data_IF_161683990188
#
_entry.id   IF_161683990188
#
_cell.length_a   1.000
_cell.length_b   1.000
_cell.length_c   1.000
_cell.angle_alpha   90.00
_cell.angle_beta   90.00
_cell.angle_gamma   90.00
#
_symmetry.space_group_name_H-M   'P 1'
#
loop_
_entity.id
_entity.type
_entity.pdbx_description
1 polymer ?
#
# COMPACT_ATOMS: atom_id res chain seq x y z
N UNK A 1 2.77 -22.82 -21.38
CA UNK A 1 1.47 -22.32 -20.37
C UNK A 1 0.70 -20.89 -20.62
N UNK A 2 -0.16 -21.39 -21.50
CA UNK A 2 -1.03 -19.82 -22.01
C UNK A 2 -2.03 -19.62 -20.95
N UNK A 3 -1.92 -18.38 -20.80
CA UNK A 3 -2.37 -17.58 -19.65
C UNK A 3 -4.14 -17.68 -20.10
N UNK A 4 -5.17 -17.75 -19.11
CA UNK A 4 -6.69 -18.19 -19.27
C UNK A 4 -7.03 -16.48 -18.97
N UNK A 5 -7.43 -15.61 -19.35
CA UNK A 5 -8.23 -14.32 -19.66
C UNK A 5 -9.56 -14.69 -19.34
N UNK A 6 -9.85 -14.32 -18.01
CA UNK A 6 -11.68 -14.44 -17.43
C UNK A 6 -12.04 -13.24 -17.73
N UNK A 7 -13.12 -12.46 -18.33
CA UNK A 7 -13.87 -11.09 -18.10
C UNK A 7 -15.50 -11.85 -18.30
N UNK A 8 -16.00 -11.39 -17.03
CA UNK A 8 -17.31 -11.26 -16.68
C UNK A 8 -18.01 -10.70 -15.35
N UNK A 9 -16.57 -10.16 -14.71
CA UNK A 9 -16.67 -9.25 -13.90
C UNK A 9 -16.25 -8.09 -13.89
N UNK A 10 -16.15 -7.28 -12.72
CA UNK A 10 -15.23 -5.98 -12.39
C UNK A 10 -13.67 -6.52 -12.06
N UNK A 11 -13.14 -6.96 -12.86
CA UNK A 11 -12.42 -7.84 -12.39
C UNK A 11 -10.83 -7.42 -13.32
N UNK A 12 -10.05 -6.97 -12.77
CA UNK A 12 -8.59 -6.67 -13.38
C UNK A 12 -8.11 -8.43 -13.73
N UNK A 13 -7.63 -8.64 -14.93
CA UNK A 13 -7.70 -9.82 -15.49
C UNK A 13 -6.22 -9.60 -15.45
N UNK A 14 -5.80 -10.17 -14.58
CA UNK A 14 -4.14 -10.92 -13.87
C UNK A 14 -3.52 -12.15 -13.95
N UNK A 15 -2.52 -12.98 -14.20
CA UNK A 15 -2.64 -14.29 -13.77
C UNK A 15 -2.58 -14.62 -12.33
N UNK A 16 -3.51 -15.63 -12.28
CA UNK A 16 -3.67 -15.88 -10.87
C UNK A 16 -2.68 -16.71 -10.23
N UNK A 17 -2.82 -16.67 -8.90
CA UNK A 17 -1.76 -17.29 -7.62
C UNK A 17 -2.31 -19.16 -7.52
N UNK A 18 -1.24 -19.75 -7.48
CA UNK A 18 -1.36 -21.05 -6.74
C UNK A 18 -1.21 -21.46 -5.61
N UNK A 19 -2.08 -21.46 -4.63
CA UNK A 19 -2.03 -21.72 -3.21
C UNK A 19 -1.74 -23.83 -3.10
N UNK A 20 -0.94 -23.48 -1.96
CA UNK A 20 -1.53 -25.09 -1.70
C UNK A 20 -1.38 -24.65 0.10
N UNK A 21 -2.66 -25.85 0.35
CA UNK A 21 -2.89 -25.64 1.99
C UNK A 21 -2.28 -26.98 2.49
N UNK A 22 -1.21 -27.32 3.59
CA UNK A 22 -1.04 -28.48 3.88
C UNK A 22 -2.14 -28.88 4.76
N UNK A 23 -2.81 -30.17 4.92
CA UNK A 23 -3.89 -30.80 5.53
C UNK A 23 -3.30 -30.87 7.14
N UNK A 24 -4.50 -30.59 8.55
CA UNK A 24 -4.30 -30.65 9.20
C UNK A 24 -3.84 -31.82 10.12
N UNK A 25 -3.49 -32.17 11.34
CA UNK A 25 -2.84 -33.50 11.71
C UNK A 25 -3.78 -34.92 11.72
N UNK A 26 -4.49 -34.75 10.96
CA UNK A 26 -5.23 -35.91 10.50
C UNK A 26 -4.93 -36.24 8.94
N UNK A 27 -4.17 -36.77 8.37
CA UNK A 27 -3.13 -37.50 7.22
C UNK A 27 -3.92 -37.34 6.24
N UNK A 28 -4.59 -35.55 5.86
CA UNK A 28 -4.93 -35.52 4.41
C UNK A 28 -3.82 -34.92 3.56
N UNK A 29 -4.83 -34.92 1.87
CA UNK A 29 -3.90 -34.63 1.25
C UNK A 29 -3.95 -33.00 1.25
N UNK A 30 -2.88 -32.69 0.41
CA UNK A 30 -2.20 -31.39 0.35
C UNK A 30 -3.46 -30.27 -0.71
N UNK A 31 -3.82 -29.62 -0.20
CA UNK A 31 -5.10 -29.13 -1.08
C UNK A 31 -4.59 -28.03 -2.18
N UNK A 32 -4.37 -28.29 -3.32
CA UNK A 32 -3.79 -26.98 -4.18
C UNK A 32 -5.06 -26.57 -5.20
N UNK A 33 -4.77 -24.85 -5.33
CA UNK A 33 -5.66 -24.24 -6.16
C UNK A 33 -5.40 -22.85 -6.84
N UNK A 34 -5.80 -22.57 -7.69
CA UNK A 34 -5.43 -21.07 -8.27
C UNK A 34 -6.49 -20.91 -7.54
N UNK A 35 -6.15 -19.19 -7.49
CA UNK A 35 -7.55 -18.04 -6.84
C UNK A 35 -6.62 -16.73 -7.45
N UNK A 36 -7.44 -15.56 -7.59
CA UNK A 36 -7.38 -14.36 -7.63
C UNK A 36 -6.28 -13.81 -7.18
N UNK A 37 -5.17 -12.82 -7.52
CA UNK A 37 -4.13 -12.59 -7.30
C UNK A 37 -4.19 -11.32 -6.32
N UNK A 38 -5.06 -10.99 -6.55
CA UNK A 38 -5.64 -9.26 -6.73
C UNK A 38 -6.98 -9.48 -5.12
N UNK A 39 -7.82 -9.98 -5.28
CA UNK A 39 -8.70 -10.46 -4.43
C UNK A 39 -8.38 -11.05 -3.36
N UNK A 40 -8.79 -10.96 -2.09
CA UNK A 40 -8.70 -12.02 -0.98
C UNK A 40 -10.23 -12.83 -1.18
N UNK A 41 -11.21 -11.87 -1.41
CA UNK A 41 -12.53 -12.49 -0.93
C UNK A 41 -13.31 -12.52 -1.98
N UNK A 42 -13.64 -14.20 -1.91
CA UNK A 42 -14.34 -15.03 -2.93
C UNK A 42 -15.61 -13.90 -3.00
N UNK A 43 -16.45 -13.37 -2.75
CA UNK A 43 -17.16 -12.22 -2.42
C UNK A 43 -16.94 -11.42 -3.56
N UNK A 44 -15.65 -10.65 -3.81
CA UNK A 44 -15.21 -9.60 -4.58
C UNK A 44 -14.81 -10.71 -5.74
N UNK A 45 -14.35 -11.41 -5.66
CA UNK A 45 -13.97 -12.01 -6.90
C UNK A 45 -13.72 -13.71 -6.39
N UNK A 46 -15.16 -14.10 -7.14
CA UNK A 46 -15.61 -15.74 -7.51
C UNK A 46 -14.29 -16.47 -7.44
N UNK A 47 -13.14 -16.32 -8.43
CA UNK A 47 -12.75 -16.97 -9.21
C UNK A 47 -11.69 -18.21 -8.12
N UNK A 48 -11.76 -19.59 -8.35
CA UNK A 48 -11.02 -20.31 -7.72
C UNK A 48 -11.09 -22.23 -8.65
N UNK A 49 -10.25 -22.77 -9.32
CA UNK A 49 -9.78 -23.31 -9.75
C UNK A 49 -9.30 -24.75 -8.89
N UNK A 50 -9.81 -25.59 -8.21
CA UNK A 50 -8.84 -26.77 -7.34
C UNK A 50 -7.89 -27.30 -8.71
N UNK A 51 -6.82 -27.93 -8.04
CA UNK A 51 -5.61 -28.79 -9.18
C UNK A 51 -5.65 -30.47 -8.27
N UNK A 52 -6.66 -31.07 -9.29
CA UNK A 52 -6.35 -32.66 -8.45
C UNK A 52 -5.95 -33.08 -9.60
N UNK A 53 -4.34 -33.89 -9.31
CA UNK A 53 -3.44 -34.29 -10.13
C UNK A 53 -2.87 -33.67 -11.06
N UNK A 54 -2.83 -34.51 -12.22
CA UNK A 54 -2.58 -32.79 -13.58
C UNK A 54 -4.21 -32.80 -14.24
N UNK A 55 -5.05 -32.82 -13.94
CA UNK A 55 -6.44 -32.84 -14.55
C UNK A 55 -6.93 -31.75 -13.78
N UNK A 56 -7.17 -30.39 -14.19
CA UNK A 56 -7.62 -28.62 -13.28
C UNK A 56 -9.03 -29.23 -13.30
N UNK A 57 -9.91 -29.50 -12.40
CA UNK A 57 -11.30 -29.67 -11.90
C UNK A 57 -11.94 -28.70 -11.50
N UNK A 58 -12.39 -27.85 -12.45
CA UNK A 58 -13.31 -26.49 -12.63
C UNK A 58 -13.77 -26.54 -13.78
N UNK A 59 -15.44 -25.57 -13.65
CA UNK A 59 -16.11 -25.30 -14.43
C UNK A 59 -15.10 -24.50 -15.71
N UNK A 60 -15.20 -25.09 -16.56
CA UNK A 60 -15.47 -25.02 -18.36
C UNK A 60 -15.78 -23.65 -18.65
N UNK A 61 -15.45 -22.54 -18.16
CA UNK A 61 -15.98 -21.35 -18.76
C UNK A 61 -15.97 -21.46 -20.43
N UNK A 62 -17.03 -21.90 -21.10
CA UNK A 62 -17.13 -22.07 -22.70
C UNK A 62 -16.24 -21.17 -23.26
N UNK A 63 -15.10 -21.45 -23.98
CA UNK A 63 -14.70 -20.69 -25.21
C UNK A 63 -15.28 -20.05 -25.84
N UNK A 64 -16.85 -20.50 -26.15
CA UNK A 64 -17.68 -20.15 -26.89
C UNK A 64 -18.20 -18.39 -26.62
N UNK A 65 -17.54 -18.09 -25.29
CA UNK A 65 -18.02 -16.99 -24.95
C UNK A 65 -16.98 -15.55 -25.57
N UNK A 66 -15.68 -16.13 -25.84
CA UNK A 66 -14.72 -15.34 -26.09
C UNK A 66 -14.94 -14.98 -27.86
N UNK A 67 -15.83 -15.05 -28.49
CA UNK A 67 -15.70 -14.45 -29.91
C UNK A 67 -16.88 -13.65 -29.99
N UNK A 68 -17.11 -13.10 -29.24
CA UNK A 68 -18.57 -11.73 -28.80
C UNK A 68 -17.93 -10.46 -28.05
N UNK A 69 -17.43 -10.25 -29.22
CA UNK A 69 -17.58 -8.69 -28.74
C UNK A 69 -17.78 -7.56 -27.74
N UNK A 70 -16.89 -7.51 -26.84
CA UNK A 70 -16.72 -7.20 -25.93
C UNK A 70 -15.33 -6.28 -25.37
N UNK A 71 -15.40 -4.98 -25.90
CA UNK A 71 -14.74 -3.81 -25.76
C UNK A 71 -13.45 -3.99 -24.84
N UNK A 72 -11.77 -4.16 -25.85
CA UNK A 72 -10.40 -3.83 -25.43
C UNK A 72 -11.16 -2.35 -24.80
N UNK A 73 -11.14 -2.09 -23.44
CA UNK A 73 -11.33 -1.47 -22.92
C UNK A 73 -10.17 -0.09 -23.10
N UNK A 74 -10.54 0.83 -23.94
CA UNK A 74 -8.84 1.76 -24.52
C UNK A 74 -9.62 2.87 -22.99
N UNK A 75 -8.45 2.24 -22.08
CA UNK A 75 -8.76 3.45 -21.18
C UNK A 75 -8.15 4.98 -21.91
N UNK A 76 -9.39 5.91 -21.30
CA UNK A 76 -9.06 7.12 -22.37
C UNK A 76 -8.17 8.51 -21.34
N UNK A 77 -6.92 7.73 -21.35
CA UNK A 77 -6.11 8.83 -20.54
C UNK A 77 -5.78 9.77 -20.78
N UNK A 78 -5.62 10.78 -19.46
CA UNK A 78 -5.81 11.99 -19.12
C UNK A 78 -6.96 12.93 -20.06
N UNK A 79 -8.10 12.66 -19.66
CA UNK A 79 -9.17 13.25 -20.69
C UNK A 79 -9.65 14.89 -19.38
N UNK A 80 -8.87 14.45 -18.40
CA UNK A 80 -9.65 15.97 -17.23
C UNK A 80 -8.19 16.69 -18.25
N UNK A 81 -7.21 16.51 -18.48
CA UNK A 81 -6.00 17.77 -18.77
C UNK A 81 -6.66 17.82 -20.14
N UNK A 82 -7.30 17.61 -21.32
CA UNK A 82 -7.46 17.54 -22.60
C UNK A 82 -8.93 18.87 -22.33
N UNK A 83 -9.54 18.41 -21.35
CA UNK A 83 -10.81 19.77 -21.03
C UNK A 83 -10.28 21.00 -20.08
N UNK A 84 -9.07 20.62 -19.38
CA UNK A 84 -8.62 21.81 -18.87
C UNK A 84 -7.84 22.61 -19.94
N UNK A 85 -7.29 22.37 -20.98
CA UNK A 85 -6.53 23.00 -21.92
C UNK A 85 -7.80 23.03 -22.80
N UNK A 86 -8.73 22.87 -23.40
CA UNK A 86 -10.10 23.50 -24.16
C UNK A 86 -10.53 25.05 -23.37
N UNK A 87 -10.77 24.80 -22.13
CA UNK A 87 -11.20 25.56 -21.27
C UNK A 87 -10.65 26.35 -20.49
N UNK A 88 -9.90 27.13 -21.36
CA UNK A 88 -9.14 27.97 -20.30
C UNK A 88 -9.83 29.20 -19.84
N UNK A 89 -9.38 29.94 -18.80
CA UNK A 89 -10.02 31.25 -18.04
C UNK A 89 -11.71 31.08 -17.74
N UNK A 90 -11.99 29.29 -17.88
CA UNK A 90 -13.68 29.10 -17.48
C UNK A 90 -13.54 28.60 -15.90
N UNK A 91 -14.13 28.77 -15.23
CA UNK A 91 -14.42 28.04 -13.67
C UNK A 91 -14.81 26.68 -14.11
N UNK A 92 -14.02 25.42 -13.35
CA UNK A 92 -14.27 24.24 -13.88
C UNK A 92 -14.51 23.51 -12.46
N UNK A 93 -15.33 22.37 -12.75
CA UNK A 93 -15.98 22.01 -11.55
C UNK A 93 -15.89 19.81 -11.61
N UNK A 94 -15.11 19.58 -10.28
CA UNK A 94 -15.12 18.44 -10.60
C UNK A 94 -16.30 17.67 -10.09
N UNK A 95 -16.88 16.50 -11.08
CA UNK A 95 -17.69 15.49 -10.42
C UNK A 95 -17.17 13.76 -10.37
N UNK A 96 -17.43 13.77 -8.89
CA UNK A 96 -17.15 12.47 -8.09
C UNK A 96 -17.82 11.39 -8.94
N UNK A 97 -18.67 11.23 -9.17
CA UNK A 97 -19.58 10.14 -9.90
C UNK A 97 -19.10 9.88 -11.23
N UNK A 98 -18.67 10.82 -12.05
CA UNK A 98 -18.52 11.04 -13.37
C UNK A 98 -17.08 10.48 -13.71
N UNK A 99 -16.09 11.20 -12.55
CA UNK A 99 -14.44 11.26 -12.27
C UNK A 99 -14.11 12.25 -13.51
N UNK A 100 -14.75 13.17 -13.45
CA UNK A 100 -14.31 14.17 -14.25
C UNK A 100 -14.72 15.44 -14.55
N UNK A 101 -14.34 16.60 -15.23
CA UNK A 101 -14.64 17.94 -14.66
C UNK A 101 -15.44 18.48 -15.79
N UNK A 102 -16.46 19.19 -15.27
CA UNK A 102 -17.32 20.01 -16.63
C UNK A 102 -17.23 21.38 -16.10
N UNK A 103 -18.61 22.69 -16.91
CA UNK A 103 -18.51 23.44 -16.73
C UNK A 103 -20.38 24.04 -15.91
N UNK A 104 -20.75 24.45 -15.42
CA UNK A 104 -22.22 24.74 -14.81
C UNK A 104 -22.86 24.90 -16.01
N UNK A 105 -24.58 24.29 -16.36
CA UNK A 105 -24.58 23.29 -15.30
C UNK A 105 -23.98 21.95 -15.48
N UNK A 106 -24.08 20.81 -14.24
CA UNK A 106 -23.96 19.81 -14.62
C UNK A 106 -25.37 19.01 -13.61
N UNK A 107 -25.18 17.80 -14.16
CA UNK A 107 -26.34 17.46 -13.39
C UNK A 107 -26.41 16.36 -11.89
N UNK A 108 -25.29 16.32 -11.66
CA UNK A 108 -24.36 15.48 -10.44
C UNK A 108 -24.03 16.57 -9.98
N UNK A 109 -23.78 16.47 -8.29
CA UNK A 109 -23.35 17.54 -7.30
C UNK A 109 -21.66 17.59 -7.89
N UNK A 110 -20.99 18.81 -7.58
CA UNK A 110 -19.90 19.12 -8.38
C UNK A 110 -19.08 19.70 -7.11
N UNK A 111 -17.71 19.28 -7.17
CA UNK A 111 -16.96 20.49 -6.09
C UNK A 111 -16.15 21.37 -6.85
N UNK A 112 -16.13 22.32 -6.30
CA UNK A 112 -14.93 23.91 -6.64
C UNK A 112 -15.66 24.98 -6.60
N UNK A 113 -15.31 25.83 -7.43
CA UNK A 113 -14.01 25.80 -8.81
C UNK A 113 -12.80 25.24 -8.26
N UNK A 114 -12.21 24.52 -9.36
CA UNK A 114 -10.71 23.46 -9.17
C UNK A 114 -9.99 23.94 -9.84
N UNK A 115 -8.37 24.33 -9.39
CA UNK A 115 -7.39 25.01 -9.72
C UNK A 115 -7.10 23.53 -10.53
N UNK A 116 -5.63 24.25 -11.41
CA UNK A 116 -4.65 23.32 -12.02
C UNK A 116 -3.67 22.37 -10.94
N UNK A 117 -3.53 23.33 -9.90
CA UNK A 117 -2.73 22.59 -8.74
C UNK A 117 -3.74 21.27 -8.24
N UNK A 118 -5.08 21.48 -7.51
CA UNK A 118 -6.06 20.55 -6.89
C UNK A 118 -5.83 19.78 -8.26
N UNK A 119 -6.38 19.97 -9.74
CA UNK A 119 -6.39 18.65 -10.32
C UNK A 119 -5.07 17.75 -10.51
N UNK A 120 -3.69 18.05 -9.84
CA UNK A 120 -2.47 17.88 -9.70
C UNK A 120 -2.67 16.58 -8.34
N UNK A 121 -3.48 16.83 -7.81
CA UNK A 121 -3.11 15.86 -6.94
C UNK A 121 -4.90 15.13 -6.25
N UNK A 122 -5.20 14.55 -7.34
CA UNK A 122 -6.56 13.48 -7.11
C UNK A 122 -6.29 12.72 -6.17
N UNK A 123 -5.52 12.34 -5.31
CA UNK A 123 -5.84 11.88 -3.95
C UNK A 123 -7.23 12.71 -2.83
N UNK A 124 -7.05 14.16 -3.38
CA UNK A 124 -7.91 15.42 -2.47
C UNK A 124 -8.89 15.34 -3.05
N UNK A 125 -9.57 14.98 -4.14
CA UNK A 125 -11.04 15.36 -4.96
C UNK A 125 -11.45 13.65 -4.97
N UNK A 126 -10.63 12.78 -5.13
CA UNK A 126 -10.80 11.20 -5.06
C UNK A 126 -10.95 10.76 -3.23
N UNK A 127 -12.48 9.82 -2.56
CA UNK A 127 -12.42 9.73 -1.61
C UNK A 127 -11.43 8.21 -1.83
N UNK A 128 -10.96 7.73 -0.79
CA UNK A 128 -9.82 6.60 -0.37
C UNK A 128 -10.85 5.26 -0.71
N UNK A 129 -10.63 4.42 -1.41
CA UNK A 129 -10.98 3.02 -1.45
C UNK A 129 -10.26 2.34 -0.44
N UNK A 130 -10.68 1.79 0.78
CA UNK A 130 -10.62 1.36 2.34
C UNK A 130 -11.40 0.09 2.38
N UNK A 131 -11.92 -0.59 1.22
CA UNK A 131 -12.44 -1.77 1.56
C UNK A 131 -11.35 -2.91 2.07
N UNK A 132 -11.69 -3.70 3.15
CA UNK A 132 -10.65 -5.06 3.61
C UNK A 132 -9.84 -6.00 2.35
N UNK A 133 -11.19 -5.86 1.58
CA UNK A 133 -10.90 -7.18 0.87
C UNK A 133 -10.56 -7.32 -0.89
N UNK A 134 -10.36 -5.78 -1.04
CA UNK A 134 -9.81 -5.17 -2.62
C UNK A 134 -9.18 -4.11 -2.55
N UNK A 135 -9.24 -2.93 -2.45
CA UNK A 135 -8.48 -2.11 -1.88
C UNK A 135 -8.16 -1.61 -0.73
N UNK A 136 -7.08 -1.25 -0.28
CA UNK A 136 -6.72 -0.99 0.98
C UNK A 136 -6.21 0.36 0.69
N UNK A 137 -6.95 1.55 0.54
CA UNK A 137 -5.61 2.56 -0.41
C UNK A 137 -5.86 3.38 1.11
N UNK A 138 -4.42 3.86 1.01
CA UNK A 138 -4.04 4.91 2.04
C UNK A 138 -3.50 5.78 1.82
N UNK A 139 -3.56 7.44 2.49
CA UNK A 139 -2.39 7.98 2.05
C UNK A 139 -1.22 8.47 3.16
N UNK A 140 -0.36 8.97 2.16
CA UNK A 140 0.95 9.19 3.47
C UNK A 140 0.66 10.96 3.60
N UNK A 141 1.03 11.04 5.20
CA UNK A 141 0.96 12.13 5.96
C UNK A 141 1.98 13.27 4.73
N UNK A 142 1.99 14.58 5.27
CA UNK A 142 2.44 15.48 4.44
C UNK A 142 3.79 15.47 5.16
N UNK A 143 3.94 14.78 6.63
CA UNK A 143 5.45 15.19 7.64
C UNK A 143 5.81 13.84 6.69
N UNK A 144 4.80 12.72 6.79
CA UNK A 144 5.76 11.08 5.32
C UNK A 144 6.64 11.55 4.26
N UNK A 145 5.82 12.30 3.24
CA UNK A 145 6.27 12.93 2.15
C UNK A 145 7.75 13.71 2.55
N UNK A 146 7.57 14.56 3.52
CA UNK A 146 8.61 15.01 3.69
C UNK A 146 9.80 14.09 4.04
N UNK A 147 10.04 13.44 4.92
CA UNK A 147 10.67 12.33 5.32
C UNK A 147 11.04 11.63 4.36
N UNK A 148 10.30 11.40 3.08
CA UNK A 148 10.65 10.86 1.66
C UNK A 148 11.63 11.26 0.95
N UNK A 149 11.10 12.54 0.85
CA UNK A 149 11.64 13.10 -0.03
C UNK A 149 13.06 13.62 0.14
N UNK A 150 13.71 13.36 1.54
CA UNK A 150 15.26 13.84 2.00
C UNK A 150 15.77 12.65 1.49
N UNK A 151 15.15 11.36 1.59
CA UNK A 151 15.85 10.27 0.90
C UNK A 151 16.09 10.17 -0.65
N UNK A 152 14.88 10.72 -1.32
CA UNK A 152 15.26 10.89 -2.70
C UNK A 152 16.11 11.90 -3.31
N UNK A 153 15.89 12.91 -2.32
CA UNK A 153 17.25 13.75 -2.98
C UNK A 153 18.75 13.32 -2.98
N UNK A 154 18.77 12.85 -1.64
CA UNK A 154 20.16 12.41 -1.53
C UNK A 154 20.74 10.97 -2.16
N UNK A 155 19.42 10.30 -2.47
CA UNK A 155 20.33 9.02 -3.30
C UNK A 155 20.08 9.66 -4.94
N UNK A 156 20.52 10.76 -5.01
CA UNK A 156 21.01 10.95 -6.77
C UNK A 156 20.31 10.66 -7.32
N UNK A 157 18.82 9.99 -7.21
CA UNK A 157 18.15 9.04 -8.44
C UNK A 157 18.01 10.56 -8.77
N UNK A 158 17.43 10.35 -10.17
CA UNK A 158 17.07 11.23 -11.74
C UNK A 158 15.58 10.68 -12.06
N UNK A 159 15.24 9.29 -11.65
CA UNK A 159 14.05 8.79 -11.31
C UNK A 159 13.25 8.00 -10.57
N UNK A 160 12.20 8.60 -10.50
CA UNK A 160 11.48 7.48 -8.96
C UNK A 160 9.97 6.88 -9.57
N UNK A 161 9.98 5.54 -9.85
CA UNK A 161 8.91 4.32 -9.53
C UNK A 161 8.07 3.87 -8.61
N UNK A 162 6.52 5.13 -9.00
CA UNK A 162 5.76 4.94 -7.86
C UNK A 162 4.84 3.44 -7.70
N UNK A 163 5.03 2.47 -6.72
CA UNK A 163 3.77 1.37 -6.99
C UNK A 163 3.13 1.74 -5.70
N UNK A 164 1.65 1.41 -6.26
CA UNK A 164 1.03 2.08 -5.00
C UNK A 164 0.73 2.87 -4.15
N UNK A 165 1.53 4.16 -4.51
CA UNK A 165 1.92 5.41 -3.74
C UNK A 165 1.41 6.51 -4.44
N UNK A 166 0.28 6.97 -4.95
CA UNK A 166 0.03 7.91 -5.78
C UNK A 166 -0.01 9.12 -4.65
N UNK A 167 -0.18 9.61 -3.75
CA UNK A 167 0.44 10.27 -2.62
C UNK A 167 1.99 11.24 -3.02
N UNK A 168 2.65 9.68 -3.30
CA UNK A 168 4.22 10.46 -3.41
C UNK A 168 4.29 10.76 -4.62
N UNK A 169 3.75 9.81 -5.38
CA UNK A 169 3.55 10.69 -7.18
C UNK A 169 3.20 12.16 -7.67
N UNK A 170 1.79 12.35 -6.40
CA UNK A 170 1.59 13.45 -6.85
C UNK A 170 1.94 14.72 -5.93
N UNK A 171 2.55 14.21 -5.42
CA UNK A 171 4.05 15.28 -4.09
C UNK A 171 4.82 15.51 -5.59
N UNK A 172 5.39 14.59 -5.77
CA UNK A 172 6.76 14.46 -6.82
C UNK A 172 6.36 15.59 -7.88
N UNK A 173 5.38 15.25 -8.59
CA UNK A 173 4.89 16.02 -9.80
C UNK A 173 3.69 17.39 -9.28
N UNK A 174 3.80 17.75 -8.48
CA UNK A 174 3.23 18.96 -7.91
C UNK A 174 4.34 20.20 -7.72
N UNK A 175 5.52 19.57 -6.99
CA UNK A 175 6.29 20.52 -6.90
C UNK A 175 7.11 20.55 -8.25
N UNK A 176 7.50 22.22 -8.69
CA UNK A 176 7.98 22.38 -10.12
C UNK A 176 9.55 22.30 -10.22
N UNK A 177 10.20 22.20 -9.17
CA UNK A 177 11.79 21.90 -9.60
C UNK A 177 12.10 20.47 -9.07
N UNK A 178 11.17 19.25 -8.57
CA UNK A 178 11.15 18.30 -8.19
C UNK A 178 10.70 16.91 -9.71
N UNK A 179 9.63 17.99 -10.67
CA UNK A 179 9.36 17.43 -11.53
C UNK A 179 10.09 17.75 -13.14
N UNK A 180 10.79 18.75 -12.95
CA UNK A 180 12.01 19.89 -13.72
C UNK A 180 13.20 18.19 -13.58
N UNK A 181 13.60 17.96 -12.14
CA UNK A 181 14.71 17.09 -11.93
C UNK A 181 14.93 15.91 -11.41
N UNK A 182 13.45 15.44 -11.37
CA UNK A 182 13.12 14.17 -11.11
C UNK A 182 11.93 13.11 -11.89
N UNK A 183 12.43 12.51 -12.92
CA UNK A 183 11.25 11.87 -13.39
C UNK A 183 10.21 10.73 -12.01
N UNK A 184 8.88 10.54 -13.17
CA UNK A 184 8.28 10.08 -11.85
C UNK A 184 6.80 9.07 -12.30
N UNK A 185 6.65 7.87 -12.28
CA UNK A 185 5.36 7.15 -13.27
C UNK A 185 5.27 6.46 -11.48
N UNK A 186 3.32 6.22 -11.91
CA UNK A 186 2.67 5.84 -11.12
C UNK A 186 2.29 4.38 -11.58
N UNK A 187 2.20 3.51 -10.90
CA UNK A 187 1.72 1.54 -11.14
C UNK A 187 1.10 1.75 -9.75
N UNK A 188 -0.56 1.79 -10.41
CA UNK A 188 -1.43 1.85 -9.17
C UNK A 188 -2.45 0.59 -9.86
N UNK A 189 -3.65 0.47 -9.36
CA UNK A 189 -4.54 -0.76 -9.15
C UNK A 189 -5.80 0.39 -9.80
N UNK A 190 -5.99 1.56 -8.80
CA UNK A 190 -7.28 2.47 -8.97
C UNK A 190 -7.65 2.88 -10.00
N UNK A 191 -8.08 2.22 -11.20
CA UNK A 191 -8.18 2.84 -12.52
C UNK A 191 -8.70 4.18 -12.49
N UNK A 192 -9.36 4.78 -11.67
CA UNK A 192 -9.92 6.23 -10.91
C UNK A 192 -8.30 7.22 -11.78
N UNK A 193 -7.50 7.07 -11.60
CA UNK A 193 -6.35 7.48 -11.99
C UNK A 193 -6.16 8.34 -13.34
N UNK A 194 -6.86 7.23 -14.09
CA UNK A 194 -6.49 7.30 -15.76
C UNK A 194 -7.45 8.64 -16.28
N UNK A 195 -8.22 9.32 -15.71
CA UNK A 195 -8.76 10.13 -15.87
C UNK A 195 -8.03 11.73 -16.09
N UNK A 196 -6.91 11.56 -15.00
CA UNK A 196 -5.91 12.44 -14.63
C UNK A 196 -4.33 12.25 -15.26
N UNK A 197 -3.70 11.84 -15.52
CA UNK A 197 -2.49 11.64 -15.81
C UNK A 197 -2.94 10.78 -16.78
N UNK A 198 -1.28 11.19 -17.74
CA UNK A 198 -1.14 10.59 -19.17
C UNK A 198 -0.49 9.42 -18.79
N UNK A 199 -0.89 8.52 -19.92
CA UNK A 199 -0.18 7.06 -20.36
C UNK A 199 1.12 7.53 -19.68
N UNK A 200 2.13 8.35 -20.50
CA UNK A 200 3.25 8.62 -20.22
C UNK A 200 3.96 8.97 -18.33
N UNK A 201 2.75 8.89 -17.46
CA UNK A 201 3.21 9.36 -15.89
C UNK A 201 2.02 7.93 -15.37
N UNK A 202 1.52 7.78 -15.70
CA UNK A 202 0.40 6.20 -15.05
C UNK A 202 0.13 5.73 -15.85
N UNK A 203 0.05 3.84 -15.30
CA UNK A 203 -0.20 2.77 -16.14
C UNK A 203 -1.06 2.32 -15.21
N UNK A 204 -2.24 1.20 -15.16
CA UNK A 204 -3.09 0.82 -14.19
C UNK A 204 -2.67 -0.57 -14.24
N UNK A 205 -1.96 -1.32 -12.75
CA UNK A 205 -1.19 -2.33 -12.36
C UNK A 205 -1.69 -2.93 -11.45
N UNK A 206 -2.16 -4.44 -11.72
CA UNK A 206 -2.47 -5.36 -11.08
C UNK A 206 -1.21 -6.17 -10.60
N UNK A 207 -0.64 -5.12 -9.29
CA UNK A 207 0.66 -6.15 -8.79
C UNK A 207 -0.07 -6.30 -7.23
N UNK A 208 0.08 -7.78 -6.70
CA UNK A 208 0.47 -7.90 -5.74
C UNK A 208 0.70 -7.38 -4.42
N UNK A 209 1.09 -6.55 -4.60
CA UNK A 209 2.07 -5.73 -3.74
C UNK A 209 1.16 -4.65 -2.94
N UNK A 210 1.10 -4.53 -1.77
CA UNK A 210 0.34 -3.79 -0.71
C UNK A 210 0.99 -3.32 0.29
N UNK A 211 1.14 -1.83 0.42
CA UNK A 211 1.99 -1.05 1.51
C UNK A 211 0.78 -0.32 1.57
N UNK A 212 0.72 -0.09 3.12
CA UNK A 212 -0.06 0.75 4.19
C UNK A 212 0.00 2.02 4.68
N UNK A 213 -0.70 2.73 4.75
CA UNK A 213 -1.22 3.96 5.72
C UNK A 213 -2.10 4.34 6.21
N UNK A 214 -2.83 5.56 6.40
CA UNK A 214 -3.73 6.33 7.11
C UNK A 214 -4.92 6.03 7.35
N UNK A 215 -5.55 5.75 8.43
CA UNK A 215 -7.37 4.92 8.28
C UNK A 215 -7.16 3.34 8.31
N UNK A 216 -6.01 3.14 8.84
CA UNK A 216 -5.92 1.34 9.05
C UNK A 216 -6.48 0.76 10.06
N UNK A 217 -7.08 -0.12 9.54
CA UNK A 217 -8.21 -0.89 10.77
C UNK A 217 -7.50 -1.20 12.16
N UNK A 218 -6.14 -1.59 12.32
CA UNK A 218 -5.35 -1.08 13.63
C UNK A 218 -4.86 0.43 14.16
N UNK A 219 -5.53 1.05 13.81
CA UNK A 219 -5.11 2.45 13.93
C UNK A 219 -6.07 3.29 14.48
N UNK A 220 -6.53 2.77 16.07
CA UNK A 220 -7.23 3.83 16.97
C UNK A 220 -6.62 5.12 17.26
N UNK A 221 -5.15 5.25 17.18
CA UNK A 221 -4.32 6.13 17.63
C UNK A 221 -3.47 7.25 16.92
N UNK A 222 -3.90 7.95 16.08
CA UNK A 222 -3.35 9.02 15.36
C UNK A 222 -1.87 8.64 15.08
N UNK A 223 -1.32 9.26 16.64
CA UNK A 223 -0.10 9.46 17.07
C UNK A 223 1.00 8.05 16.89
N UNK A 224 0.56 6.63 16.46
CA UNK A 224 1.60 5.74 16.58
C UNK A 224 1.39 5.31 15.15
N UNK A 225 2.34 5.33 14.39
CA UNK A 225 2.63 4.14 13.20
C UNK A 225 3.15 3.03 13.38
N UNK A 226 2.43 1.69 13.13
CA UNK A 226 3.07 0.50 13.21
C UNK A 226 3.95 0.58 11.82
N UNK A 227 4.02 1.40 10.80
CA UNK A 227 4.84 1.06 9.70
C UNK A 227 5.85 1.28 9.93
N UNK A 228 7.19 0.78 9.17
CA UNK A 228 8.21 0.96 8.66
C UNK A 228 8.48 1.24 7.32
N UNK A 229 9.63 2.38 7.02
CA UNK A 229 10.35 2.23 5.61
C UNK A 229 11.60 1.37 5.85
N UNK A 230 11.16 0.79 4.54
CA UNK A 230 12.48 -0.70 4.42
C UNK A 230 13.04 -0.14 3.53
N UNK A 231 14.72 0.52 3.32
CA UNK A 231 15.85 0.73 2.37
C UNK A 231 16.87 0.01 2.52
N UNK A 232 17.37 -0.05 1.22
CA UNK A 232 18.69 -0.21 0.83
C UNK A 232 19.86 0.84 1.31
N UNK A 233 19.34 2.24 1.20
CA UNK A 233 19.78 3.29 1.39
C UNK A 233 21.03 3.59 2.59
N UNK A 234 21.79 3.86 2.58
CA UNK A 234 22.62 4.41 4.01
C UNK A 234 21.45 5.18 4.93
N UNK A 235 21.53 4.87 6.35
CA UNK A 235 20.17 5.63 7.42
C UNK A 235 21.01 7.06 7.71
N UNK A 236 22.19 7.20 7.34
CA UNK A 236 22.81 8.70 7.62
C UNK A 236 22.40 9.42 6.57
N UNK A 237 21.79 8.91 5.86
CA UNK A 237 21.32 9.87 4.12
C UNK A 237 20.05 10.14 4.90
N UNK A 238 19.17 10.04 6.01
CA UNK A 238 18.27 10.68 6.27
C UNK A 238 18.18 11.71 7.21
N UNK A 239 18.37 12.49 6.74
CA UNK A 239 18.66 13.92 8.01
C UNK A 239 16.91 14.25 8.64
N UNK A 240 16.99 13.72 9.53
CA UNK A 240 15.69 14.16 10.29
C UNK A 240 15.59 15.59 11.93
N UNK A 241 16.69 16.19 11.37
CA UNK A 241 16.90 17.02 12.40
C UNK A 241 15.86 18.15 13.14
N UNK A 242 14.93 18.41 11.66
CA UNK A 242 14.38 19.10 11.21
C UNK A 242 12.36 18.75 12.21
N UNK A 243 12.86 17.61 12.05
CA UNK A 243 11.18 16.63 12.82
C UNK A 243 11.31 16.29 14.82
N UNK A 244 10.48 17.31 14.70
CA UNK A 244 10.88 17.77 16.59
C UNK A 244 10.83 16.21 17.62
N UNK A 245 10.15 14.94 17.10
CA UNK A 245 10.03 13.78 17.14
C UNK A 245 11.10 12.99 16.85
N UNK A 246 12.21 13.31 16.85
CA UNK A 246 13.34 12.43 16.00
C UNK A 246 14.71 13.24 16.58
N UNK A 247 15.77 11.65 17.20
CA UNK A 247 17.31 12.49 17.48
C UNK A 247 17.84 11.76 16.93
N UNK A 248 19.43 12.29 16.40
CA UNK A 248 20.44 11.40 15.98
C UNK A 248 21.04 10.59 17.41
N UNK A 249 21.71 9.43 17.14
CA UNK A 249 21.94 8.43 17.82
C UNK A 249 23.36 7.60 16.97
N UNK A 250 24.21 8.17 18.54
CA UNK A 250 25.48 8.66 17.10
C UNK A 250 26.47 6.63 17.57
N UNK A 251 26.22 6.04 18.34
CA UNK A 251 26.29 4.63 18.37
C UNK A 251 26.02 4.23 17.11
N UNK A 252 24.79 4.56 16.67
CA UNK A 252 23.93 3.54 15.48
C UNK A 252 24.32 4.41 14.07
N UNK A 253 24.51 5.62 14.32
CA UNK A 253 24.97 6.49 13.09
C UNK A 253 23.41 7.04 12.25
N UNK A 254 22.69 6.88 12.93
CA UNK A 254 21.36 7.04 12.21
C UNK A 254 20.10 8.04 13.36
N UNK A 255 19.26 8.45 12.59
CA UNK A 255 17.88 9.20 13.55
C UNK A 255 16.86 7.90 13.46
N UNK A 256 16.96 8.62 15.16
CA UNK A 256 15.35 7.45 15.92
C UNK A 256 14.94 8.35 16.39
N UNK A 257 13.15 7.90 16.85
CA UNK A 257 12.56 8.54 17.55
C UNK A 257 13.09 9.10 19.18
N UNK A 258 12.93 10.04 19.44
CA UNK A 258 12.94 10.66 20.88
C UNK A 258 13.22 9.50 21.98
N UNK A 259 11.71 8.93 21.85
CA UNK A 259 11.72 7.78 23.19
C UNK A 259 12.45 6.68 22.90
N UNK A 260 12.95 6.47 21.72
CA UNK A 260 14.00 5.26 21.63
C UNK A 260 15.51 5.36 21.94
N UNK A 261 15.88 4.66 23.57
CA UNK A 261 16.61 4.72 23.18
C UNK A 261 17.82 3.50 22.95
N UNK A 262 18.96 4.05 23.11
CA UNK A 262 20.35 2.74 22.19
C UNK A 262 20.14 1.67 23.76
N UNK A 263 20.40 0.42 23.08
CA UNK A 263 21.00 -0.63 24.09
C UNK A 263 22.01 -0.84 24.50
N UNK A 264 22.67 -0.51 25.04
CA UNK A 264 24.37 -0.72 24.97
C UNK A 264 24.56 -2.34 24.59
N UNK A 265 23.87 -3.05 25.29
CA UNK A 265 23.96 -4.91 25.45
C UNK A 265 23.71 -4.75 23.93
N UNK A 266 22.82 -4.72 23.52
CA UNK A 266 22.27 -4.94 22.18
C UNK A 266 22.92 -4.05 20.88
N UNK A 267 24.13 -3.41 21.26
CA UNK A 267 25.01 -2.08 20.59
C UNK A 267 23.22 -1.57 19.04
N UNK A 268 22.35 -1.53 19.83
CA UNK A 268 20.98 -0.99 19.12
C UNK A 268 20.73 -0.18 19.85
N UNK A 269 19.40 0.78 18.64
CA UNK A 269 18.09 1.17 18.69
C UNK A 269 16.98 0.25 18.47
N UNK A 270 16.49 -0.96 19.77
CA UNK A 270 15.58 -1.77 19.56
C UNK A 270 14.31 -0.89 18.53
N UNK A 271 14.00 -1.82 17.65
CA UNK A 271 12.42 -1.35 17.09
C UNK A 271 11.57 -1.09 18.08
N UNK A 272 9.94 -0.43 17.43
CA UNK A 272 9.91 0.99 17.49
C UNK A 272 8.19 0.64 17.80
N UNK A 273 8.04 1.15 18.89
CA UNK A 273 6.07 1.15 18.92
C UNK A 273 5.79 2.09 19.90
N UNK A 274 7.00 3.22 20.21
CA UNK A 274 6.80 4.18 21.31
C UNK A 274 6.63 4.13 22.79
N UNK A 275 7.00 2.85 22.58
CA UNK A 275 7.27 2.46 24.44
C UNK A 275 8.70 2.09 24.31
N UNK A 276 8.83 2.44 25.87
CA UNK A 276 10.14 2.28 26.59
C UNK A 276 10.73 0.60 26.64
N UNK A 277 11.36 0.25 26.43
CA UNK A 277 12.18 -1.07 26.11
C UNK A 277 13.50 -1.25 27.29
N UNK A 278 13.12 -2.84 27.77
CA UNK A 278 14.33 -2.40 28.79
C UNK A 278 14.92 -4.13 28.13
N UNK A 279 16.19 -4.28 28.74
CA UNK A 279 17.01 -5.51 28.17
C UNK A 279 16.77 -6.88 28.81
N UNK A 280 16.58 -7.36 27.96
CA UNK A 280 16.24 -9.22 29.37
C UNK A 280 18.01 -9.92 29.10
N UNK A 281 18.58 -9.78 30.13
CA UNK A 281 19.96 -10.56 29.91
C UNK A 281 19.33 -11.99 29.65
N UNK A 282 18.43 -12.52 29.94
CA UNK A 282 18.17 -14.07 29.90
C UNK A 282 17.57 -14.53 28.47
N UNK A 283 16.90 -13.60 27.92
CA UNK A 283 17.16 -13.76 26.34
C UNK A 283 17.68 -13.11 25.44
N UNK A 284 18.74 -12.37 26.00
CA UNK A 284 19.95 -11.28 25.45
C UNK A 284 19.35 -10.16 24.33
N UNK A 285 18.02 -10.12 24.62
CA UNK A 285 17.36 -9.08 23.70
C UNK A 285 16.31 -8.00 24.27
N UNK A 286 15.95 -6.92 23.56
CA UNK A 286 15.25 -5.80 24.03
C UNK A 286 13.92 -6.40 24.10
N UNK A 287 13.35 -5.92 25.37
CA UNK A 287 11.70 -6.01 25.26
C UNK A 287 10.70 -4.85 25.25
N UNK A 288 9.78 -5.14 25.53
CA UNK A 288 8.40 -4.08 25.96
C UNK A 288 8.67 -4.27 27.51
N UNK A 289 8.54 -2.87 28.30
CA UNK A 289 8.82 -2.43 29.87
C UNK A 289 7.63 -3.26 30.19
N UNK A 290 6.53 -3.43 29.91
CA UNK A 290 5.42 -4.31 30.27
C UNK A 290 5.92 -5.99 30.00
N UNK A 291 7.00 -6.05 29.18
CA UNK A 291 7.12 -7.62 29.11
C UNK A 291 7.81 -8.23 30.64
N UNK A 292 7.73 -9.53 31.08
CA UNK A 292 8.27 -10.12 32.13
C UNK A 292 8.83 -11.54 31.37
N UNK A 293 10.29 -11.87 31.90
CA UNK A 293 10.93 -13.04 31.63
C UNK A 293 10.01 -14.43 32.06
N UNK A 294 9.50 -15.09 31.75
CA UNK A 294 8.67 -16.36 32.32
C UNK A 294 9.61 -17.68 32.41
N UNK A 295 9.89 -17.61 33.63
CA UNK A 295 10.82 -18.98 33.56
C UNK A 295 10.24 -20.43 33.60
N UNK A 296 9.19 -20.30 33.18
CA UNK A 296 8.81 -21.18 32.53
C UNK A 296 8.31 -21.63 31.15
N UNK A 297 8.72 -20.90 30.14
CA UNK A 297 8.29 -21.12 28.75
C UNK A 297 9.87 -20.19 28.17
N UNK A 298 10.30 -20.06 29.36
CA UNK A 298 12.16 -19.13 28.65
C UNK A 298 11.61 -18.23 27.92
N UNK A 299 10.65 -16.84 27.79
CA UNK A 299 10.32 -16.45 26.71
C UNK A 299 9.82 -14.97 27.82
N UNK A 300 10.07 -14.00 27.04
CA UNK A 300 9.36 -12.55 27.38
C UNK A 300 8.12 -12.35 26.95
N UNK A 301 6.90 -12.40 28.08
CA UNK A 301 5.41 -11.77 26.89
C UNK A 301 4.54 -10.98 28.01
N UNK A 302 3.80 -10.38 27.91
CA UNK A 302 2.60 -9.75 28.72
C UNK A 302 2.40 -10.85 30.09
N UNK A 303 2.40 -10.25 31.35
CA UNK A 303 2.02 -11.21 32.66
C UNK A 303 0.19 -11.71 31.92
N UNK A 304 0.28 -13.08 32.66
CA UNK A 304 -0.54 -13.96 32.81
C UNK A 304 -1.00 -14.46 31.07
N UNK A 305 0.21 -13.91 30.17
CA UNK A 305 0.17 -14.93 28.83
C UNK A 305 1.33 -15.42 28.51
N UNK A 306 1.69 -16.95 29.57
CA UNK A 306 2.19 -17.88 29.45
C UNK A 306 2.05 -19.15 28.33
N UNK A 307 2.63 -19.27 27.02
CA UNK A 307 2.10 -19.99 25.77
C UNK A 307 1.81 -21.74 26.65
N UNK A 308 2.32 -21.68 27.51
CA UNK A 308 2.41 -23.16 28.15
C UNK A 308 1.01 -23.46 29.07
N UNK A 309 0.65 -22.28 28.95
CA UNK A 309 -1.08 -22.38 30.40
C UNK A 309 -1.55 -21.91 29.57
N UNK A 310 -1.74 -20.85 28.36
CA UNK A 310 -2.68 -20.96 27.46
C UNK A 310 -2.46 -22.10 26.44
N UNK A 311 -3.96 -22.68 26.56
CA UNK A 311 -3.93 -23.28 25.59
C UNK A 311 -3.65 -22.58 23.87
N UNK A 312 -3.09 -23.47 22.87
CA UNK A 312 -2.94 -23.30 21.28
C UNK A 312 -3.72 -22.18 20.60
N UNK A 313 -4.74 -21.63 21.23
CA UNK A 313 -5.75 -20.94 20.84
C UNK A 313 -5.94 -19.45 20.94
N UNK A 314 -4.97 -19.03 22.00
CA UNK A 314 -4.55 -17.86 22.53
C UNK A 314 -3.55 -17.13 21.48
N UNK A 315 -3.15 -17.44 20.07
CA UNK A 315 -1.96 -17.10 19.28
C UNK A 315 -2.94 -16.37 17.99
N UNK A 316 -3.94 -15.32 18.42
CA UNK A 316 -3.57 -14.34 17.57
C UNK A 316 -3.25 -12.70 17.74
#
# INVERSE_FOLDING_TARGET
>A
LKGIELHDLNVFSGPCLLFERKAGTNNAEAERFYACAVYRSRRVCPYRVNVTGENISGHHVSEDAVTGSALKSSFCYAKIRRKVNSWKNKAKYYCSKCNDIFLLPHVHPLKGPVSIAELRRPTQLLAPLTQKHSESQYWFSDESLRVLLVGIRNSRCNGVLCIGTPTVFEYLQSNRELRANCKSFLLDIDSRFVSFFLLAHFIILATSTFVCYVNHVKYKRPDKSVVRFFTDLPLDVFDLSEFSNYRFCDKCEKYVTKTNLHCDFCESCPLEDGYMHKHCDICCRCVKESYEHCGACKRCHLPQRCPRFLGVEARN
#
